data_IF_569289901520
#
_entry.id   IF_569289901520
#
_cell.length_a   1.000
_cell.length_b   1.000
_cell.length_c   1.000
_cell.angle_alpha   90.00
_cell.angle_beta   90.00
_cell.angle_gamma   90.00
#
_symmetry.space_group_name_H-M   'P 1'
#
loop_
_entity.id
_entity.type
_entity.pdbx_description
1 polymer ?
#
# COMPACT_ATOMS: atom_id res chain seq x y z
N UNK A 1 7.63 8.77 0.50
CA UNK A 1 7.84 9.89 1.31
C UNK A 1 8.07 9.59 2.83
N UNK A 2 6.93 8.87 3.10
CA UNK A 2 7.13 8.52 4.49
C UNK A 2 8.66 7.44 5.04
N UNK A 3 8.32 6.53 3.89
CA UNK A 3 9.47 5.70 4.32
C UNK A 3 10.65 6.05 3.93
N UNK A 4 10.92 7.25 3.14
CA UNK A 4 12.55 7.90 2.38
C UNK A 4 12.52 8.55 4.43
N UNK A 5 11.55 9.18 4.94
CA UNK A 5 11.67 9.69 6.15
C UNK A 5 12.45 9.06 7.52
N UNK A 6 11.38 7.58 7.58
CA UNK A 6 11.97 6.70 8.21
C UNK A 6 13.35 6.02 8.05
N UNK A 7 14.01 5.81 7.05
CA UNK A 7 15.10 5.59 6.55
C UNK A 7 16.22 6.38 6.19
N UNK A 8 16.01 7.75 7.21
CA UNK A 8 16.91 8.48 7.57
C UNK A 8 17.36 9.50 6.43
N UNK A 9 16.20 9.82 5.32
CA UNK A 9 16.17 10.82 4.35
C UNK A 9 15.22 12.28 4.79
N UNK A 10 14.33 12.30 6.18
CA UNK A 10 13.94 12.92 6.51
C UNK A 10 14.30 14.66 5.97
N UNK A 11 15.61 14.89 5.74
CA UNK A 11 15.95 16.10 5.53
C UNK A 11 15.77 16.93 4.52
N UNK A 12 15.75 16.36 3.29
CA UNK A 12 15.46 16.23 2.29
C UNK A 12 13.74 16.72 1.93
N UNK A 13 13.20 16.49 2.75
CA UNK A 13 11.41 17.28 2.98
C UNK A 13 11.61 18.02 3.90
N UNK A 14 12.28 18.35 4.82
CA UNK A 14 12.21 19.53 5.81
C UNK A 14 13.21 20.76 4.94
N UNK A 15 14.38 20.86 4.68
CA UNK A 15 15.10 21.85 4.46
C UNK A 15 14.83 21.81 2.32
N UNK A 16 14.31 22.88 1.91
CA UNK A 16 14.41 23.29 0.35
C UNK A 16 15.92 22.86 -0.12
N UNK A 17 16.70 23.53 0.09
CA UNK A 17 18.31 23.21 0.15
C UNK A 17 18.79 21.62 -0.34
N UNK A 18 17.99 20.33 0.12
CA UNK A 18 17.98 19.53 0.22
C UNK A 18 16.96 18.59 -0.61
N UNK A 19 15.92 19.03 -1.15
CA UNK A 19 14.93 18.15 -1.95
C UNK A 19 15.43 17.67 -3.29
N UNK A 20 16.27 18.06 -3.97
CA UNK A 20 16.96 17.45 -5.08
C UNK A 20 18.31 16.55 -4.77
N UNK A 21 18.07 16.03 -3.21
CA UNK A 21 18.85 15.20 -2.92
C UNK A 21 18.74 13.52 -2.82
N UNK A 22 17.18 13.26 -2.86
CA UNK A 22 16.31 12.00 -2.81
C UNK A 22 15.57 12.65 -4.10
N UNK A 23 15.54 11.26 -4.91
CA UNK A 23 14.29 10.23 -6.06
C UNK A 23 13.40 10.72 -5.52
N UNK A 24 12.02 11.08 -6.00
CA UNK A 24 10.74 10.97 -5.82
C UNK A 24 10.10 9.30 -5.74
N UNK A 25 10.84 8.59 -6.08
CA UNK A 25 10.66 7.39 -5.72
C UNK A 25 11.51 6.30 -5.09
N UNK A 26 11.76 5.07 -5.30
CA UNK A 26 12.88 4.22 -4.79
C UNK A 26 13.83 4.04 -5.57
N UNK A 27 14.95 4.23 -4.88
CA UNK A 27 16.57 4.22 -5.43
C UNK A 27 17.46 3.74 -4.65
N UNK A 28 17.89 2.24 -4.99
CA UNK A 28 18.78 1.62 -4.75
C UNK A 28 20.12 2.23 -4.31
N UNK A 29 20.93 3.16 -5.35
CA UNK A 29 21.47 4.49 -5.37
C UNK A 29 21.40 5.29 -3.86
N UNK A 30 20.41 5.95 -3.42
CA UNK A 30 20.44 6.76 -2.62
C UNK A 30 20.31 5.46 -1.09
N UNK A 31 19.63 4.54 -0.79
CA UNK A 31 20.03 3.58 0.43
C UNK A 31 19.50 2.49 0.37
N UNK A 32 20.23 1.49 0.96
CA UNK A 32 20.46 0.25 1.34
C UNK A 32 18.94 0.18 1.42
N UNK A 33 17.59 0.47 1.80
CA UNK A 33 16.00 0.28 2.65
C UNK A 33 15.64 0.35 0.94
N UNK A 34 16.25 1.01 0.17
CA UNK A 34 15.63 0.96 -1.18
C UNK A 34 15.76 -0.31 -2.13
N UNK A 35 15.09 -1.47 -2.57
CA UNK A 35 15.51 -2.59 -3.36
C UNK A 35 15.36 -2.31 -4.89
N UNK A 36 14.32 -1.57 -5.05
CA UNK A 36 14.07 -1.28 -6.48
C UNK A 36 13.85 -0.25 -7.07
N UNK A 37 14.36 0.28 -8.19
CA UNK A 37 13.94 1.10 -8.97
C UNK A 37 12.57 0.88 -8.94
N UNK A 38 11.49 1.61 -8.53
CA UNK A 38 10.03 1.96 -8.80
C UNK A 38 9.22 2.94 -8.95
N UNK A 39 8.83 3.15 -10.19
CA UNK A 39 7.75 4.61 -10.74
C UNK A 39 6.57 4.19 -11.09
N UNK A 40 6.23 2.86 -11.78
CA UNK A 40 5.08 1.98 -11.81
C UNK A 40 4.16 1.41 -10.69
N UNK A 41 3.12 1.95 -10.93
CA UNK A 41 1.98 1.01 -9.68
C UNK A 41 1.64 -0.31 -10.21
N UNK A 42 1.15 -1.24 -9.01
CA UNK A 42 0.72 -2.46 -9.49
C UNK A 42 2.15 -3.15 -9.39
N UNK A 43 3.31 -2.84 -9.16
CA UNK A 43 4.30 -3.92 -9.02
C UNK A 43 4.86 -4.42 -7.85
N UNK A 44 4.25 -4.32 -6.62
CA UNK A 44 4.38 -4.54 -5.28
C UNK A 44 4.62 -5.85 -5.06
N UNK A 45 3.53 -6.49 -5.59
CA UNK A 45 3.01 -7.78 -5.28
C UNK A 45 3.93 -9.04 -6.16
N UNK A 46 4.07 -8.40 -7.42
CA UNK A 46 5.08 -9.07 -8.59
C UNK A 46 6.22 -9.10 -7.52
N UNK A 47 7.19 -8.08 -7.63
CA UNK A 47 8.28 -7.76 -7.36
C UNK A 47 8.94 -8.62 -5.74
N UNK A 48 7.52 -8.28 -4.81
CA UNK A 48 7.71 -9.23 -3.28
C UNK A 48 7.97 -10.68 -3.47
N UNK A 49 7.04 -11.33 -4.19
CA UNK A 49 6.74 -12.91 -4.81
C UNK A 49 8.86 -12.59 -4.82
N UNK A 50 9.40 -12.58 -6.33
CA UNK A 50 10.51 -12.43 -6.49
C UNK A 50 11.35 -12.95 -5.39
N UNK A 51 11.16 -11.89 -4.63
CA UNK A 51 11.70 -11.54 -2.86
C UNK A 51 11.49 -12.84 -2.55
N UNK A 52 11.02 -13.23 -1.90
CA UNK A 52 10.03 -14.63 -1.44
C UNK A 52 10.48 -16.05 -1.83
N UNK A 53 10.56 -15.77 -3.28
CA UNK A 53 11.19 -16.99 -4.01
C UNK A 53 12.70 -17.08 -3.81
N UNK A 54 13.77 -16.04 -4.29
CA UNK A 54 14.82 -15.54 -3.91
C UNK A 54 15.38 -16.69 -2.78
N UNK A 55 14.57 -15.51 -1.84
CA UNK A 55 15.15 -15.75 -0.02
C UNK A 55 14.86 -17.51 0.24
N UNK A 56 13.36 -18.14 -0.54
CA UNK A 56 13.28 -19.62 -0.29
C UNK A 56 14.53 -20.32 -0.94
N UNK A 57 14.95 -20.14 -2.02
CA UNK A 57 16.30 -20.87 -2.79
C UNK A 57 17.49 -20.41 -2.00
N UNK A 58 17.50 -19.60 -1.22
CA UNK A 58 18.60 -19.75 -0.28
C UNK A 58 18.35 -20.15 0.96
N UNK A 59 17.32 -20.58 1.42
CA UNK A 59 17.35 -20.62 2.68
C UNK A 59 16.83 -19.76 3.57
N UNK A 60 16.50 -18.41 2.87
CA UNK A 60 16.00 -17.74 4.51
C UNK A 60 14.61 -17.95 4.86
N UNK A 61 14.45 -17.04 6.33
CA UNK A 61 13.81 -17.32 6.67
C UNK A 61 12.63 -15.63 6.78
N UNK A 62 13.31 -14.48 6.14
CA UNK A 62 12.16 -13.20 6.77
C UNK A 62 11.09 -13.26 5.55
N UNK A 63 10.54 -12.16 6.53
CA UNK A 63 8.93 -11.90 6.02
C UNK A 63 9.55 -11.32 4.75
N UNK A 64 8.63 -11.66 4.38
CA UNK A 64 8.45 -10.57 2.77
C UNK A 64 6.90 -9.90 3.08
N UNK A 65 6.67 -8.77 2.87
CA UNK A 65 5.91 -7.88 2.79
C UNK A 65 5.68 -7.20 1.79
N UNK A 66 4.77 -7.40 0.88
CA UNK A 66 3.91 -6.14 0.05
C UNK A 66 2.73 -5.04 0.53
N UNK A 67 3.21 -3.98 0.28
CA UNK A 67 1.86 -3.11 0.20
C UNK A 67 1.39 -2.88 -1.15
N UNK A 68 0.23 -3.07 -0.92
CA UNK A 68 -0.27 -2.41 -2.68
C UNK A 68 -1.48 -1.55 -1.85
N UNK A 69 -2.39 -0.34 -3.02
CA UNK A 69 -3.16 0.14 -2.62
C UNK A 69 -4.29 -0.32 -3.40
N UNK A 70 -5.62 0.21 -3.21
CA UNK A 70 -6.77 -0.67 -3.48
C UNK A 70 -6.93 0.03 -5.41
N UNK A 71 -6.27 0.88 -5.76
CA UNK A 71 -6.18 1.34 -7.11
C UNK A 71 -5.46 0.54 -7.58
N UNK A 72 -4.23 0.21 -7.37
CA UNK A 72 -3.15 -0.12 -8.16
C UNK A 72 -3.31 -1.39 -7.81
N UNK A 73 -4.32 -2.23 -6.86
CA UNK A 73 -4.58 -3.67 -7.10
C UNK A 73 -5.22 -4.02 -8.44
N UNK A 74 -5.71 -3.45 -8.84
CA UNK A 74 -6.78 -3.35 -10.47
C UNK A 74 -5.96 -3.37 -11.65
N UNK A 75 -4.49 -3.25 -11.42
CA UNK A 75 -3.48 -3.86 -12.93
C UNK A 75 -3.02 -4.97 -12.76
N UNK A 76 -2.86 -5.29 -14.07
CA UNK A 76 -2.72 -6.85 -14.40
C UNK A 76 -1.38 -7.67 -13.66
N UNK A 77 -0.63 -6.66 -13.69
CA UNK A 77 0.42 -7.11 -12.73
C UNK A 77 0.97 -7.85 -11.48
N UNK A 78 0.00 -6.93 -10.43
CA UNK A 78 -0.82 -7.09 -9.27
C UNK A 78 -1.54 -8.76 -9.25
N UNK A 79 -2.86 -8.65 -10.20
CA UNK A 79 -2.83 -10.09 -10.44
C UNK A 79 -2.04 -11.19 -10.72
N UNK A 80 -1.23 -11.28 -11.55
CA UNK A 80 0.06 -12.37 -11.96
C UNK A 80 0.50 -12.29 -11.02
N UNK A 81 0.93 -11.63 -10.02
CA UNK A 81 1.37 -11.49 -8.99
C UNK A 81 0.99 -12.65 -7.52
N UNK A 82 -0.36 -11.62 -7.45
CA UNK A 82 -1.30 -13.02 -6.44
C UNK A 82 -1.16 -14.02 -7.36
N UNK A 83 -1.79 -14.78 -8.31
CA UNK A 83 -1.75 -15.74 -8.94
C UNK A 83 -0.72 -16.15 -8.53
N UNK A 84 0.98 -15.71 -8.83
CA UNK A 84 1.97 -16.48 -8.82
C UNK A 84 2.19 -17.00 -7.34
N UNK A 85 1.41 -15.69 -5.89
CA UNK A 85 1.75 -16.41 -4.87
C UNK A 85 1.32 -17.20 -4.19
N UNK A 86 0.12 -17.68 -5.05
CA UNK A 86 -0.77 -19.08 -4.43
C UNK A 86 -0.28 -20.36 -4.72
N UNK A 87 0.39 -20.10 -6.18
CA UNK A 87 1.16 -21.30 -6.38
C UNK A 87 2.05 -21.12 -5.45
N UNK A 88 2.51 -19.95 -5.24
CA UNK A 88 4.39 -20.28 -4.30
C UNK A 88 4.59 -20.88 -3.17
N UNK A 89 3.35 -20.90 -2.60
CA UNK A 89 2.69 -21.08 -1.50
C UNK A 89 3.40 -20.79 -0.13
N UNK A 90 4.34 -20.08 -0.33
CA UNK A 90 5.23 -19.17 0.99
C UNK A 90 4.73 -18.65 1.65
N UNK A 91 5.61 -18.48 2.98
CA UNK A 91 5.33 -17.02 3.70
C UNK A 91 5.27 -15.56 3.02
N UNK A 92 4.45 -15.27 2.73
CA UNK A 92 4.19 -13.91 2.14
C UNK A 92 2.95 -12.56 2.87
N UNK A 93 3.23 -11.75 3.06
CA UNK A 93 2.34 -10.97 3.53
C UNK A 93 1.72 -9.47 3.41
N UNK A 94 0.45 -9.68 1.78
CA UNK A 94 -0.28 -8.47 1.07
C UNK A 94 -1.11 -8.26 2.27
N UNK A 95 -0.49 -7.05 2.11
CA UNK A 95 -1.09 -5.48 3.20
C UNK A 95 -2.01 -5.11 1.80
N UNK A 96 -3.25 -4.94 1.53
CA UNK A 96 -4.13 -4.27 0.46
C UNK A 96 -4.43 -3.12 1.41
N UNK A 97 -4.37 -2.30 1.22
CA UNK A 97 -4.53 -0.78 1.80
C UNK A 97 -5.95 -0.12 1.08
N UNK A 98 -6.72 -0.05 1.60
CA UNK A 98 -8.09 -0.03 0.86
C UNK A 98 -8.64 1.19 1.59
N UNK A 99 -8.84 2.18 0.66
CA UNK A 99 -9.13 3.41 1.06
C UNK A 99 -10.21 3.68 -0.16
N UNK A 100 -10.84 3.45 -1.20
CA UNK A 100 -12.02 2.99 -1.96
C UNK A 100 -11.24 4.17 -2.89
N UNK A 101 -10.25 4.54 -3.00
CA UNK A 101 -10.04 6.05 -3.95
C UNK A 101 -8.31 4.93 -4.70
N UNK A 102 -8.70 5.64 -6.26
CA UNK A 102 -6.93 6.47 -6.76
C UNK A 102 -7.08 7.20 -6.63
N UNK A 103 -6.76 8.60 -7.67
CA UNK A 103 -6.82 9.82 -7.68
C UNK A 103 -8.87 9.93 -7.10
N UNK A 104 -9.47 9.65 -8.12
CA UNK A 104 -11.23 9.26 -7.51
C UNK A 104 -11.10 7.95 -7.37
N UNK A 105 -12.77 8.37 -7.17
CA UNK A 105 -13.41 6.91 -6.59
C UNK A 105 -12.84 5.73 -7.44
N UNK A 106 -12.75 4.28 -7.27
CA UNK A 106 -12.51 3.33 -7.93
C UNK A 106 -13.88 2.83 -8.17
N UNK A 107 -14.17 2.18 -10.08
CA UNK A 107 -15.29 1.30 -9.98
C UNK A 107 -14.60 0.36 -10.74
N UNK A 108 -15.58 -0.36 -10.87
CA UNK A 108 -15.15 -2.04 -11.51
C UNK A 108 -15.66 -3.47 -10.49
N UNK A 109 -15.84 -4.25 -11.17
CA UNK A 109 -16.14 -5.86 -10.27
C UNK A 109 -15.01 -5.98 -9.17
N UNK A 110 -13.70 -5.58 -9.63
CA UNK A 110 -12.93 -6.31 -7.72
C UNK A 110 -13.54 -4.93 -6.73
N UNK A 111 -13.42 -3.91 -7.17
CA UNK A 111 -13.87 -2.70 -6.47
C UNK A 111 -15.50 -3.26 -5.83
N UNK A 112 -16.34 -3.51 -6.12
CA UNK A 112 -17.57 -4.19 -5.86
C UNK A 112 -17.25 -5.29 -4.89
N UNK A 113 -16.52 -6.19 -5.22
CA UNK A 113 -16.21 -7.48 -4.15
C UNK A 113 -15.34 -6.68 -3.08
N UNK A 114 -14.39 -5.98 -3.24
CA UNK A 114 -13.65 -5.12 -2.18
C UNK A 114 -15.02 -4.27 -0.85
N UNK A 115 -15.81 -3.50 -1.46
CA UNK A 115 -16.95 -3.30 -0.99
C UNK A 115 -17.51 -4.03 -0.08
N UNK A 116 -18.56 -4.92 -0.92
CA UNK A 116 -18.71 -6.70 0.09
C UNK A 116 -17.89 -6.92 0.64
N UNK A 117 -16.92 -7.34 1.23
CA UNK A 117 -16.22 -7.54 1.95
C UNK A 117 -15.60 -6.59 3.38
N UNK A 118 -15.65 -5.27 2.89
CA UNK A 118 -15.44 -4.26 3.93
C UNK A 118 -17.30 -4.21 4.87
N UNK A 119 -18.42 -4.00 4.11
CA UNK A 119 -19.63 -4.19 4.29
C UNK A 119 -20.04 -5.23 5.47
N UNK A 120 -19.12 -6.44 4.87
CA UNK A 120 -19.57 -7.93 5.75
C UNK A 120 -18.68 -8.29 7.05
N UNK A 121 -17.42 -6.99 6.97
CA UNK A 121 -16.40 -6.64 8.02
C UNK A 121 -15.63 -7.99 7.58
N UNK A 122 -15.44 -8.94 6.49
CA UNK A 122 -14.46 -9.27 5.95
C UNK A 122 -15.31 -11.19 5.95
N UNK A 123 -16.24 -11.04 6.01
CA UNK A 123 -17.28 -12.33 5.88
C UNK A 123 -17.79 -13.07 5.04
N UNK A 124 -17.90 -11.97 3.62
CA UNK A 124 -18.82 -11.90 2.34
C UNK A 124 -17.97 -13.62 2.09
N UNK A 125 -19.08 -14.13 1.46
CA UNK A 125 -18.89 -15.73 0.58
C UNK A 125 -18.08 -15.66 -0.12
N UNK A 126 -18.44 -14.48 -1.43
CA UNK A 126 -17.20 -14.53 -2.16
C UNK A 126 -16.33 -13.14 -1.99
N UNK A 127 -15.07 -14.12 -1.75
CA UNK A 127 -14.07 -13.32 -1.56
C UNK A 127 -12.66 -13.66 -2.72
N UNK A 128 -12.84 -12.70 -3.12
CA UNK A 128 -11.57 -12.71 -4.89
C UNK A 128 -10.44 -13.31 -3.73
N UNK A 129 -10.04 -13.18 -2.87
CA UNK A 129 -8.18 -13.70 -2.83
C UNK A 129 -8.30 -15.18 -1.60
N UNK A 130 -9.69 -15.34 -1.24
CA UNK A 130 -10.09 -16.83 -1.56
C UNK A 130 -9.63 -17.40 -2.25
N UNK A 131 -10.57 -17.07 -3.43
CA UNK A 131 -11.17 -17.95 -4.40
C UNK A 131 -9.63 -18.13 -5.30
N UNK A 132 -8.72 -17.61 -5.22
CA UNK A 132 -7.22 -17.63 -5.86
C UNK A 132 -6.79 -18.67 -4.49
N UNK A 133 -6.79 -18.82 -3.44
CA UNK A 133 -5.75 -19.57 -2.49
C UNK A 133 -5.15 -18.89 -1.81
N UNK A 134 -5.51 -17.55 -1.65
CA UNK A 134 -4.53 -17.27 -0.20
C UNK A 134 -5.38 -16.94 0.47
N UNK A 135 -4.91 -16.77 2.12
CA UNK A 135 -5.72 -16.86 3.20
C UNK A 135 -6.00 -15.00 3.17
N UNK A 136 -7.04 -15.26 4.38
CA UNK A 136 -7.53 -13.48 4.23
C UNK A 136 -7.95 -13.42 5.71
N UNK A 137 -7.44 -11.99 6.21
CA UNK A 137 -8.17 -11.46 6.77
C UNK A 137 -8.19 -9.83 6.94
N UNK A 138 -9.72 -9.22 7.57
CA UNK A 138 -9.91 -7.95 7.36
C UNK A 138 -9.54 -7.24 8.58
N UNK A 139 -9.14 -5.95 8.40
CA UNK A 139 -9.05 -5.04 9.44
C UNK A 139 -9.83 -3.76 9.17
N UNK A 140 -11.12 -3.35 10.14
CA UNK A 140 -11.99 -1.94 9.85
C UNK A 140 -11.51 -1.11 9.79
N UNK A 141 -10.87 -1.06 11.06
CA UNK A 141 -9.85 0.47 11.63
C UNK A 141 -8.65 0.30 11.25
N UNK A 142 -8.21 0.65 10.08
CA UNK A 142 -7.30 0.36 9.17
C UNK A 142 -6.11 2.10 9.32
N UNK A 143 -6.71 2.85 10.20
CA UNK A 143 -5.96 4.17 10.64
C UNK A 143 -5.49 3.73 12.20
N UNK A 144 -5.88 2.69 13.39
CA UNK A 144 -5.83 2.54 14.64
C UNK A 144 -4.30 1.65 14.37
N UNK A 145 -3.61 2.26 14.82
CA UNK A 145 -2.14 1.35 14.98
C UNK A 145 -2.17 0.07 16.06
N UNK A 146 -2.88 0.29 17.35
CA UNK A 146 -3.64 -0.68 17.83
C UNK A 146 -3.72 -2.31 16.91
N UNK A 147 -4.87 -1.58 16.00
CA UNK A 147 -5.68 -2.98 15.58
C UNK A 147 -4.64 -3.26 14.45
N UNK A 148 -3.88 -2.73 13.94
CA UNK A 148 -2.45 -2.32 12.90
C UNK A 148 -1.55 -3.53 13.90
N UNK A 149 -1.13 -3.37 14.83
CA UNK A 149 -0.14 -4.31 15.70
C UNK A 149 -0.74 -6.04 16.04
N UNK A 150 -2.30 -5.92 16.42
CA UNK A 150 -3.08 -6.91 16.47
C UNK A 150 -2.94 -7.54 15.39
N UNK A 151 -3.22 -7.20 14.15
CA UNK A 151 -3.50 -7.83 12.99
C UNK A 151 -2.32 -8.28 12.76
N UNK A 152 -1.05 -7.65 12.43
CA UNK A 152 0.45 -8.14 12.04
C UNK A 152 0.64 -9.07 13.41
N UNK A 153 0.58 -9.04 14.08
CA UNK A 153 0.53 -9.99 15.28
C UNK A 153 0.30 -11.47 15.00
N UNK A 154 -0.83 -11.64 14.58
CA UNK A 154 -1.46 -13.04 14.17
C UNK A 154 -0.86 -13.32 12.88
N UNK A 155 -0.16 -12.58 12.19
CA UNK A 155 0.32 -13.14 10.82
C UNK A 155 1.82 -13.10 10.12
N UNK A 156 2.35 -12.43 11.14
CA UNK A 156 3.94 -12.47 11.18
C UNK A 156 4.73 -13.58 10.92
N UNK A 157 4.32 -14.99 11.58
CA UNK A 157 4.85 -15.74 12.00
C UNK A 157 4.10 -17.06 10.71
N UNK A 158 3.12 -16.85 9.98
CA UNK A 158 2.80 -17.56 9.37
C UNK A 158 3.36 -18.49 8.32
N UNK A 159 3.23 -19.35 7.50
CA UNK A 159 3.80 -20.10 6.78
C UNK A 159 3.56 -20.55 5.31
N UNK A 160 2.39 -19.24 4.98
CA UNK A 160 1.87 -19.45 3.64
C UNK A 160 1.10 -18.20 3.42
N UNK A 161 0.52 -17.42 2.12
CA UNK A 161 0.55 -16.21 1.56
C UNK A 161 -0.51 -15.58 1.89
N UNK A 162 -0.82 -14.51 2.83
CA UNK A 162 -2.25 -14.14 3.59
C UNK A 162 -1.97 -12.89 2.70
N UNK A 163 -3.31 -12.20 2.38
CA UNK A 163 -4.14 -11.15 2.25
C UNK A 163 -4.64 -10.02 3.89
N UNK A 164 -3.81 -9.26 3.82
CA UNK A 164 -4.45 -8.44 4.89
C UNK A 164 -5.26 -7.09 4.69
N UNK A 165 -6.55 -7.20 4.37
CA UNK A 165 -7.12 -6.42 3.76
C UNK A 165 -7.41 -5.03 5.08
N UNK A 166 -6.89 -4.08 5.25
CA UNK A 166 -6.98 -2.73 5.71
C UNK A 166 -7.87 -1.61 5.33
N UNK A 167 -9.01 -1.26 5.99
CA UNK A 167 -10.08 -0.35 5.88
C UNK A 167 -9.76 1.14 6.00
N UNK A 168 -9.36 1.68 5.38
CA UNK A 168 -8.75 3.11 5.79
C UNK A 168 -9.44 4.35 5.40
N UNK A 169 -8.90 5.50 5.86
CA UNK A 169 -9.58 6.78 5.60
C UNK A 169 -8.49 7.57 4.17
N UNK A 170 -8.67 8.05 3.22
CA UNK A 170 -7.93 8.76 2.51
C UNK A 170 -8.04 9.96 3.33
N UNK A 171 -6.80 10.73 3.36
CA UNK A 171 -6.74 12.29 4.04
C UNK A 171 -6.47 12.13 5.76
N UNK A 172 -6.44 10.94 6.29
CA UNK A 172 -7.01 10.72 7.78
C UNK A 172 -6.11 11.60 8.54
N UNK A 173 -6.59 12.51 9.42
CA UNK A 173 -5.51 13.57 10.12
C UNK A 173 -5.46 14.86 9.92
N UNK A 174 -5.55 15.25 8.61
CA UNK A 174 -6.21 16.47 8.28
C UNK A 174 -7.40 16.44 7.79
N UNK A 175 -8.35 17.62 8.29
CA UNK A 175 -9.79 17.62 8.32
C UNK A 175 -9.79 18.20 6.98
N UNK A 176 -9.46 19.00 5.71
CA UNK A 176 -9.25 19.41 4.44
C UNK A 176 -9.28 18.16 3.76
N UNK A 177 -8.51 17.42 4.05
CA UNK A 177 -8.16 16.26 3.22
C UNK A 177 -9.24 15.28 3.08
N UNK A 178 -9.87 15.16 4.11
CA UNK A 178 -10.75 14.26 4.76
C UNK A 178 -11.74 14.85 3.97
N UNK A 179 -12.09 15.76 3.66
CA UNK A 179 -13.09 16.38 2.72
C UNK A 179 -13.11 16.31 1.85
N UNK A 180 -11.94 16.77 0.73
CA UNK A 180 -11.84 16.75 -0.23
C UNK A 180 -10.50 16.02 -0.83
N UNK A 181 -10.77 14.54 -0.70
CA UNK A 181 -9.21 13.54 -0.73
C UNK A 181 -9.24 13.70 -2.09
N UNK A 182 -9.67 13.75 -3.23
CA UNK A 182 -9.33 14.17 -4.59
C UNK A 182 -8.22 14.94 -4.65
N UNK A 183 -8.46 16.10 -4.85
CA UNK A 183 -7.71 17.34 -4.80
C UNK A 183 -6.42 17.33 -3.85
N UNK A 184 -6.34 16.74 -2.60
CA UNK A 184 -5.18 16.49 -1.75
C UNK A 184 -4.62 15.27 -1.74
N UNK A 185 -5.16 14.62 -3.70
CA UNK A 185 -3.92 13.36 -3.70
C UNK A 185 -2.46 13.54 -3.79
N UNK A 186 -2.49 14.71 -4.78
CA UNK A 186 -1.78 15.96 -5.04
C UNK A 186 -2.05 17.21 -4.91
N UNK A 187 -0.83 17.92 -4.43
CA UNK A 187 -1.59 19.14 -4.50
C UNK A 187 0.07 20.45 -4.68
N UNK A 188 -0.39 21.79 -5.14
CA UNK A 188 0.82 22.71 -5.12
C UNK A 188 0.97 22.68 -3.70
N UNK A 189 1.89 23.37 -3.44
CA UNK A 189 2.23 24.13 -1.86
C UNK A 189 0.76 25.10 -1.39
N UNK A 190 0.50 24.45 -0.30
CA UNK A 190 -0.56 25.01 0.24
C UNK A 190 -0.25 25.74 2.07
N UNK A 191 -1.80 26.45 2.21
CA UNK A 191 -1.33 26.94 3.71
C UNK A 191 -2.40 25.63 4.42
N UNK A 192 -1.36 24.77 5.39
CA UNK A 192 -1.90 23.67 6.13
C UNK A 192 -3.17 24.43 7.26
N UNK A 193 -3.15 25.36 7.46
CA UNK A 193 -4.40 25.67 8.71
C UNK A 193 -5.50 26.10 7.56
N UNK A 194 -5.41 27.08 6.89
CA UNK A 194 -6.70 27.15 5.71
C UNK A 194 -6.78 26.40 4.70
N UNK A 195 -6.23 25.15 3.91
CA UNK A 195 -5.99 24.73 2.98
C UNK A 195 -5.99 25.14 1.40
N UNK A 196 -5.50 26.37 1.82
CA UNK A 196 -5.88 27.71 0.42
C UNK A 196 -3.97 27.43 -0.49
N UNK A 197 -4.15 27.49 -1.52
CA UNK A 197 -3.30 27.01 -2.23
C UNK A 197 -2.42 28.47 -2.31
N UNK A 198 -1.28 28.20 -1.59
CA UNK A 198 -0.22 29.43 -2.02
C UNK A 198 0.41 29.92 -3.36
N UNK A 199 -0.28 29.34 -4.31
CA UNK A 199 0.35 29.75 -5.67
C UNK A 199 -0.73 29.68 -6.78
N UNK A 200 -1.46 30.57 -7.07
CA UNK A 200 -2.48 30.32 -8.21
C UNK A 200 -1.53 30.73 -9.52
N UNK A 201 -1.99 29.17 -10.25
CA UNK A 201 -1.50 29.07 -11.88
C UNK A 201 -2.70 29.79 -12.20
N UNK A 202 -2.35 31.48 -13.23
CA UNK A 202 -3.07 32.03 -13.59
C UNK A 202 -3.22 31.03 -14.87
N UNK A 203 -4.32 30.85 -15.82
CA UNK A 203 -4.50 29.75 -16.69
C UNK A 203 -3.79 31.15 -18.24
#
# INVERSE_FOLDING_TARGET
YVDKMLTGRKDAFLYPAEYDNVSGYSEPQESKHDFFVIGHTSTSVSLASGLAKGRDLIGGNENIIAVIGDGSLSGGEAFEGLDYMAELGTNMIIIVNDNQMSIAENHGGLYKNLKELRDSNGQCECNFFKAMGLDYIYVNDGNDVQALIEAFSKVKDIQHPIVVHINTLKGKGYAHAEQDKETYHWRTPFNPETGEAKVSYEE
#
